data_IF_325041350031
#
_entry.id   IF_325041350031
#
_cell.length_a   1.000
_cell.length_b   1.000
_cell.length_c   1.000
_cell.angle_alpha   90.00
_cell.angle_beta   90.00
_cell.angle_gamma   90.00
#
_symmetry.space_group_name_H-M   'P 1'
#
loop_
_entity.id
_entity.type
_entity.pdbx_description
1 polymer ?
#
# COMPACT_ATOMS: atom_id res chain seq x y z
N UNK A 1 19.84 -5.51 4.84
CA UNK A 1 18.06 -5.33 4.80
C UNK A 1 17.24 -4.13 5.22
N UNK A 2 17.66 -3.29 4.07
CA UNK A 2 16.48 -1.93 4.50
C UNK A 2 15.16 -2.46 4.52
N UNK A 3 15.03 -1.89 6.07
CA UNK A 3 13.62 -2.25 6.32
C UNK A 3 12.93 -0.96 6.25
N UNK A 4 11.87 -1.45 5.48
CA UNK A 4 10.31 0.01 5.07
C UNK A 4 9.91 -0.07 6.30
N UNK A 5 9.53 1.47 6.59
CA UNK A 5 8.14 2.11 7.29
C UNK A 5 7.27 2.18 6.45
N UNK A 6 6.24 2.36 6.73
CA UNK A 6 4.49 2.15 6.33
C UNK A 6 3.73 2.92 7.45
N UNK A 7 3.13 3.89 6.92
CA UNK A 7 1.78 4.45 7.98
C UNK A 7 0.58 4.68 6.49
N UNK A 8 -0.35 4.20 6.88
CA UNK A 8 -1.44 4.16 6.33
C UNK A 8 -2.86 5.14 6.96
N UNK A 9 -3.49 5.61 5.88
CA UNK A 9 -4.51 6.84 6.73
C UNK A 9 -5.77 7.10 5.63
N UNK A 10 -6.75 7.27 6.26
CA UNK A 10 -7.87 7.31 5.05
C UNK A 10 -7.75 8.38 4.11
N UNK A 11 -7.72 8.49 3.20
CA UNK A 11 -8.23 10.28 2.70
C UNK A 11 -9.66 10.15 2.04
N UNK A 12 -10.11 11.82 2.93
CA UNK A 12 -11.19 12.07 2.21
C UNK A 12 -11.08 12.54 0.77
N UNK A 13 -11.25 11.88 -0.33
CA UNK A 13 -11.21 12.01 -1.25
C UNK A 13 -12.31 13.62 -1.97
N UNK A 14 -11.14 14.94 -2.24
CA UNK A 14 -12.01 16.01 -3.45
C UNK A 14 -11.61 16.24 -4.64
N UNK A 15 -12.78 15.51 -4.78
CA UNK A 15 -12.74 15.20 -6.31
C UNK A 15 -12.14 16.87 -7.53
N UNK A 16 -11.30 16.82 -8.14
CA UNK A 16 -11.17 18.48 -8.58
C UNK A 16 -11.68 17.87 -10.45
N UNK A 17 -12.16 17.40 -10.91
CA UNK A 17 -12.36 16.84 -12.35
C UNK A 17 -13.99 17.40 -12.89
N UNK A 18 -13.59 18.33 -13.64
CA UNK A 18 -15.30 18.77 -14.15
C UNK A 18 -15.87 17.17 -15.23
N UNK A 19 -17.38 17.67 -15.44
CA UNK A 19 -18.21 16.81 -16.08
C UNK A 19 -18.06 16.56 -17.45
N UNK A 20 -18.02 15.27 -17.57
CA UNK A 20 -17.74 14.83 -19.08
C UNK A 20 -18.26 13.02 -18.49
N UNK A 21 -20.10 12.91 -19.05
CA UNK A 21 -20.49 12.25 -18.75
C UNK A 21 -20.05 10.58 -19.32
N UNK A 22 -20.81 9.57 -18.32
CA UNK A 22 -20.47 8.11 -18.45
C UNK A 22 -20.68 7.53 -16.85
N UNK A 23 -21.53 6.16 -16.97
CA UNK A 23 -21.97 6.00 -15.58
C UNK A 23 -21.56 5.06 -15.07
N UNK A 24 -20.84 5.24 -13.81
CA UNK A 24 -19.95 4.72 -12.71
C UNK A 24 -19.11 5.57 -11.67
N UNK A 25 -20.15 6.57 -10.89
CA UNK A 25 -18.95 7.02 -10.20
C UNK A 25 -18.90 6.28 -8.81
N UNK A 26 -18.51 5.28 -8.84
CA UNK A 26 -17.65 4.58 -7.62
C UNK A 26 -16.75 5.45 -6.42
N UNK A 27 -17.22 5.95 -5.86
CA UNK A 27 -16.62 7.14 -4.68
C UNK A 27 -15.80 6.23 -3.97
N UNK A 28 -14.28 6.06 -4.82
CA UNK A 28 -13.65 5.00 -4.57
C UNK A 28 -12.56 5.91 -3.22
N UNK A 29 -13.06 5.18 -1.97
CA UNK A 29 -12.84 5.87 -0.55
C UNK A 29 -10.50 5.49 -0.61
N UNK A 30 -9.86 6.53 -1.30
CA UNK A 30 -8.06 5.57 -1.34
C UNK A 30 -7.58 6.06 0.38
N UNK A 31 -6.61 5.25 0.50
CA UNK A 31 -6.06 5.56 1.51
C UNK A 31 -4.22 6.36 1.44
N UNK A 32 -4.22 7.47 2.04
CA UNK A 32 -2.88 7.71 1.86
C UNK A 32 -1.79 7.10 2.54
N UNK A 33 -1.16 6.66 1.86
CA UNK A 33 0.02 5.48 2.36
C UNK A 33 1.51 6.34 2.22
N UNK A 34 2.43 6.43 3.25
CA UNK A 34 3.57 7.09 3.32
C UNK A 34 4.54 5.74 3.86
N UNK A 35 5.23 5.58 2.37
CA UNK A 35 6.73 4.77 2.17
C UNK A 35 7.80 5.73 2.63
N UNK A 36 8.61 4.60 3.73
CA UNK A 36 9.79 5.37 4.02
C UNK A 36 11.11 4.13 3.95
N UNK A 37 11.79 4.81 2.90
CA UNK A 37 13.03 3.94 2.53
C UNK A 37 14.33 4.40 1.98
N UNK A 38 15.79 4.51 2.50
CA UNK A 38 16.80 4.66 2.46
C UNK A 38 16.68 6.59 2.68
N UNK A 39 16.12 6.44 4.05
CA UNK A 39 15.91 7.37 5.04
C UNK A 39 14.79 8.69 4.06
N UNK A 40 14.46 8.26 3.00
CA UNK A 40 13.24 9.09 2.41
C UNK A 40 11.72 8.59 2.40
N UNK A 41 10.91 9.79 2.92
CA UNK A 41 9.59 9.35 2.85
C UNK A 41 8.85 10.24 1.64
N UNK A 42 7.88 9.02 1.29
CA UNK A 42 7.23 8.58 -0.16
C UNK A 42 5.86 8.79 -0.03
N UNK A 43 4.57 9.43 -0.27
CA UNK A 43 3.33 9.42 -0.23
C UNK A 43 2.92 8.98 -1.32
N UNK A 44 1.37 7.72 -1.31
CA UNK A 44 0.99 7.14 -2.87
C UNK A 44 -0.41 7.65 -1.68
N UNK A 45 -1.19 7.51 -3.07
CA UNK A 45 -2.94 7.30 -2.62
C UNK A 45 -3.08 6.12 -3.00
N UNK A 46 -3.42 5.07 -2.17
CA UNK A 46 -3.62 3.67 -2.77
C UNK A 46 -5.09 2.97 -2.64
N UNK A 47 -5.52 2.32 -3.34
CA UNK A 47 -7.00 2.29 -3.59
C UNK A 47 -6.89 0.95 -2.54
N UNK A 48 -8.59 0.83 -1.48
CA UNK A 48 -8.31 -0.59 -0.74
C UNK A 48 -7.97 -1.61 -1.18
N UNK A 49 -8.38 -1.74 -3.09
CA UNK A 49 -8.33 -2.85 -3.50
C UNK A 49 -7.41 -3.30 -4.34
N UNK A 50 -6.17 -2.07 -4.07
CA UNK A 50 -4.88 -2.26 -4.64
C UNK A 50 -3.89 -3.13 -3.56
N UNK A 51 -2.68 -3.46 -4.18
CA UNK A 51 -1.76 -3.39 -3.09
C UNK A 51 -0.56 -2.43 -2.66
N UNK A 52 -0.33 -2.21 -2.13
CA UNK A 52 0.62 -1.16 -1.31
C UNK A 52 2.06 -1.32 -2.75
N UNK A 53 2.71 -2.51 -2.74
CA UNK A 53 3.54 -2.75 -3.97
C UNK A 53 2.91 -2.53 -5.27
N UNK A 54 2.16 -2.75 -5.96
CA UNK A 54 1.60 -2.18 -7.13
C UNK A 54 1.67 -0.76 -7.23
N UNK A 55 0.63 -0.02 -6.52
CA UNK A 55 0.56 1.14 -6.14
C UNK A 55 1.95 2.29 -6.68
N UNK A 56 2.92 1.42 -5.32
CA UNK A 56 4.28 1.86 -5.50
C UNK A 56 4.92 2.04 -6.73
N UNK A 57 4.93 0.68 -7.32
CA UNK A 57 5.59 0.68 -8.44
C UNK A 57 4.97 1.77 -9.91
N UNK A 58 3.51 1.63 -9.99
CA UNK A 58 3.19 3.08 -10.54
C UNK A 58 3.42 4.17 -10.29
N UNK A 59 3.75 4.26 -8.99
CA UNK A 59 4.28 5.44 -8.55
C UNK A 59 5.59 6.03 -9.11
N UNK A 60 6.52 4.75 -9.64
CA UNK A 60 7.60 4.80 -10.13
C UNK A 60 8.45 4.75 -8.40
N UNK A 61 8.32 3.94 -7.49
CA UNK A 61 8.85 4.16 -5.97
C UNK A 61 9.32 2.86 -6.20
N UNK A 62 10.75 2.92 -6.32
CA UNK A 62 11.94 1.48 -6.17
C UNK A 62 11.91 1.14 -4.89
N UNK A 63 11.03 -0.04 -4.68
CA UNK A 63 11.21 -0.46 -3.42
C UNK A 63 11.42 -2.11 -3.21
N UNK A 64 11.97 -2.93 -2.62
CA UNK A 64 12.18 -4.38 -2.69
C UNK A 64 11.01 -5.06 -2.95
N UNK A 65 11.48 -6.08 -4.28
CA UNK A 65 10.31 -6.98 -4.33
C UNK A 65 10.89 -7.77 -5.27
N UNK A 66 10.45 -9.07 -6.08
CA UNK A 66 10.84 -10.11 -6.52
C UNK A 66 9.51 -10.90 -6.69
N UNK A 67 9.10 -11.93 -6.17
CA UNK A 67 7.95 -12.85 -6.91
C UNK A 67 6.61 -12.04 -6.83
N UNK A 68 6.26 -11.54 -6.08
CA UNK A 68 4.93 -10.75 -5.67
C UNK A 68 4.14 -11.48 -5.79
N UNK A 69 4.12 -12.86 -4.89
CA UNK A 69 3.07 -14.10 -4.73
C UNK A 69 2.30 -13.87 -3.20
N UNK A 70 3.08 -12.96 -2.02
CA UNK A 70 3.01 -13.06 -1.05
C UNK A 70 3.42 -14.74 -0.47
N UNK A 71 4.48 -15.26 -0.73
CA UNK A 71 5.09 -16.32 -0.65
C UNK A 71 6.40 -15.89 -0.50
N UNK A 72 7.00 -14.78 0.01
CA UNK A 72 8.46 -14.48 -0.23
C UNK A 72 8.55 -13.31 1.21
N UNK A 73 10.03 -13.24 1.54
CA UNK A 73 10.14 -12.30 2.41
C UNK A 73 11.05 -10.83 1.32
N UNK A 74 11.06 -10.75 0.27
CA UNK A 74 11.61 -10.02 -0.59
C UNK A 74 10.83 -8.58 -0.21
N UNK A 75 9.89 -8.16 -0.11
CA UNK A 75 8.95 -7.09 0.04
C UNK A 75 8.81 -7.00 1.33
N UNK A 76 9.16 -7.03 2.90
CA UNK A 76 9.08 -6.88 3.67
C UNK A 76 8.93 -5.26 4.50
N UNK A 77 7.94 -5.24 5.26
CA UNK A 77 7.91 -3.42 6.27
C UNK A 77 7.35 -3.74 7.49
N UNK A 78 7.51 -3.14 7.90
CA UNK A 78 7.24 -2.93 9.15
C UNK A 78 6.64 -1.62 9.12
N UNK A 79 4.63 -2.00 9.40
CA UNK A 79 3.94 -1.30 10.02
C UNK A 79 4.05 -0.58 11.01
N UNK A 80 3.95 0.82 10.92
CA UNK A 80 4.39 2.18 11.92
C UNK A 80 3.03 2.83 12.71
N UNK A 81 1.88 2.86 11.39
CA UNK A 81 0.60 3.20 12.32
C UNK A 81 -0.68 2.78 11.39
N UNK A 82 -1.29 2.51 11.47
CA UNK A 82 -2.79 2.45 10.61
C UNK A 82 -3.10 0.67 10.78
N UNK A 83 -3.68 0.34 9.43
CA UNK A 83 -3.97 -0.91 9.13
C UNK A 83 -3.90 -1.40 7.87
N UNK A 84 -3.52 -2.59 7.73
CA UNK A 84 -3.66 -3.41 6.47
C UNK A 84 -4.20 -4.89 6.77
N UNK A 85 -5.22 -5.25 5.35
CA UNK A 85 -5.18 -6.28 5.33
C UNK A 85 -4.17 -7.32 4.50
N UNK A 86 -3.58 -8.38 4.70
CA UNK A 86 -3.36 -9.41 4.53
C UNK A 86 -3.55 -10.77 4.22
N UNK A 87 -4.28 -10.91 4.32
CA UNK A 87 -5.11 -12.14 4.53
C UNK A 87 -4.40 -13.19 3.19
N UNK A 88 -4.09 -12.67 2.35
CA UNK A 88 -3.57 -13.13 1.10
C UNK A 88 -2.22 -13.62 1.33
N UNK A 89 -1.52 -13.11 2.04
CA UNK A 89 -0.03 -13.37 2.70
C UNK A 89 0.41 -15.01 3.20
N UNK A 90 1.86 -15.46 2.97
CA UNK A 90 1.89 -16.78 3.81
C UNK A 90 2.44 -16.04 5.04
N UNK A 91 2.42 -14.75 5.64
CA UNK A 91 2.64 -14.47 7.38
C UNK A 91 1.10 -14.34 7.50
N UNK A 92 1.00 -15.60 8.80
CA UNK A 92 -0.20 -15.26 9.89
C UNK A 92 -0.38 -13.66 10.79
N UNK A 93 -1.10 -13.48 10.85
CA UNK A 93 -1.72 -12.54 11.85
C UNK A 93 -0.59 -12.27 13.44
N UNK A 94 -0.52 -13.36 13.84
CA UNK A 94 0.54 -13.58 14.60
C UNK A 94 1.70 -12.98 14.57
N UNK A 95 2.05 -12.47 13.68
CA UNK A 95 3.84 -12.16 13.14
C UNK A 95 3.76 -10.74 13.14
N UNK A 96 3.30 -9.89 14.18
CA UNK A 96 2.87 -8.77 14.47
C UNK A 96 4.24 -7.20 13.73
N UNK A 97 5.23 -7.72 13.39
CA UNK A 97 5.83 -6.58 13.24
C UNK A 97 6.55 -6.15 11.70
N UNK A 98 6.02 -7.29 10.43
CA UNK A 98 6.07 -7.38 9.36
C UNK A 98 4.91 -7.40 8.71
N UNK A 99 5.02 -6.96 7.34
CA UNK A 99 3.64 -7.14 6.56
C UNK A 99 4.71 -7.07 5.04
N UNK A 100 4.40 -8.10 4.23
CA UNK A 100 4.76 -8.22 2.68
C UNK A 100 4.28 -6.69 1.91
N UNK A 101 4.50 -6.12 1.49
CA UNK A 101 3.76 -4.84 0.46
C UNK A 101 3.12 -5.48 -0.73
N UNK A 102 3.70 -6.64 -1.09
CA UNK A 102 3.09 -7.17 -2.35
C UNK A 102 1.79 -8.48 -2.16
N UNK A 103 1.24 -8.15 -0.78
CA UNK A 103 0.16 -8.70 -0.03
C UNK A 103 -0.71 -8.14 0.88
N UNK A 104 -0.34 -6.70 0.79
CA UNK A 104 -0.67 -6.06 1.78
C UNK A 104 -1.71 -4.28 1.02
N UNK A 105 -3.06 -4.23 1.90
CA UNK A 105 -3.98 -3.68 1.25
C UNK A 105 -4.77 -2.75 2.13
N UNK A 106 -4.80 -1.45 1.86
CA UNK A 106 -4.68 -0.28 2.88
C UNK A 106 -6.48 -0.43 3.51
N UNK A 107 -6.57 -0.30 4.95
CA UNK A 107 -7.75 0.09 5.78
C UNK A 107 -7.83 1.00 6.32
#
# INVERSE_FOLDING_TARGET
MAMLHLSTSPALAQSTDPPIALPSASSHTSYKVTIVHDGRATTIDVDPNETILAKALDSSLIVPHDYKLGVCMMCPVRLVSGEVDQSEGMLSDNVVVYRLLCASYPR
#
